data_IF_433726913855
#
_entry.id   IF_433726913855
#
_cell.length_a   1.000
_cell.length_b   1.000
_cell.length_c   1.000
_cell.angle_alpha   90.00
_cell.angle_beta   90.00
_cell.angle_gamma   90.00
#
_symmetry.space_group_name_H-M   'P 1'
#
loop_
_entity.id
_entity.type
_entity.pdbx_description
1 polymer ?
#
# COMPACT_ATOMS: atom_id res chain seq x y z
N UNK A 1 47.88 88.09 8.32
CA UNK A 1 47.56 89.04 9.96
C UNK A 1 46.98 87.55 10.42
N UNK A 2 47.39 87.46 11.61
CA UNK A 2 46.69 86.46 12.75
C UNK A 2 45.32 85.12 12.49
N UNK A 3 45.66 84.18 13.21
CA UNK A 3 44.84 83.45 14.02
C UNK A 3 44.38 83.71 14.65
N UNK A 4 43.23 83.12 15.53
CA UNK A 4 42.53 82.38 16.33
C UNK A 4 42.11 81.20 16.54
N UNK A 5 42.44 80.03 17.12
CA UNK A 5 41.90 79.64 18.35
C UNK A 5 40.79 78.60 18.20
N UNK A 6 40.68 77.83 19.02
CA UNK A 6 41.32 76.61 19.50
C UNK A 6 40.37 75.36 20.03
N UNK A 7 41.17 74.06 20.60
CA UNK A 7 40.08 73.40 21.65
C UNK A 7 38.92 72.39 20.58
N UNK A 8 38.65 71.34 21.12
CA UNK A 8 39.10 70.26 22.25
C UNK A 8 38.89 68.98 21.69
N UNK A 9 39.57 68.08 22.23
CA UNK A 9 39.27 66.64 22.48
C UNK A 9 38.36 66.01 22.44
N UNK A 10 37.88 64.49 22.89
CA UNK A 10 38.40 63.45 22.75
C UNK A 10 37.48 61.91 22.57
N UNK A 11 38.22 60.78 22.18
CA UNK A 11 37.40 59.37 22.16
C UNK A 11 37.32 59.06 20.96
N UNK A 12 37.62 57.98 20.42
CA UNK A 12 38.27 56.77 20.98
C UNK A 12 38.10 55.50 20.50
N UNK A 13 38.99 54.42 20.48
CA UNK A 13 38.83 52.71 19.84
C UNK A 13 39.61 52.55 18.78
N UNK A 14 40.73 52.09 18.44
CA UNK A 14 41.10 50.65 17.99
C UNK A 14 39.97 49.74 17.44
N UNK A 15 39.97 49.20 16.07
CA UNK A 15 39.93 47.96 15.78
C UNK A 15 40.76 47.55 14.80
N UNK A 16 41.13 46.83 15.61
CA UNK A 16 41.50 45.38 15.60
C UNK A 16 41.78 44.66 14.03
N UNK A 17 42.80 43.79 13.48
CA UNK A 17 43.10 43.43 12.58
C UNK A 17 42.14 42.27 12.44
N UNK A 18 42.42 42.13 11.30
CA UNK A 18 41.36 40.49 9.93
C UNK A 18 41.81 40.48 8.91
N UNK A 19 42.91 39.84 8.49
CA UNK A 19 42.99 39.21 7.13
C UNK A 19 41.84 38.83 6.96
N UNK A 20 41.29 38.89 5.63
CA UNK A 20 40.17 38.09 5.18
C UNK A 20 41.14 36.42 5.22
N UNK A 21 40.73 35.86 6.10
CA UNK A 21 39.60 34.42 6.21
C UNK A 21 40.40 33.56 5.00
N UNK A 22 40.95 32.18 4.60
CA UNK A 22 40.93 30.81 4.13
C UNK A 22 39.96 30.69 3.36
N UNK A 23 39.68 30.37 2.18
CA UNK A 23 38.63 30.01 1.53
C UNK A 23 37.83 29.11 1.94
N UNK A 24 37.10 28.91 2.75
CA UNK A 24 36.13 27.68 2.35
C UNK A 24 35.65 27.80 1.19
N UNK A 25 36.44 26.38 0.15
CA UNK A 25 35.71 26.08 -0.99
C UNK A 25 34.25 25.48 -1.17
N UNK A 26 33.13 26.52 -1.29
CA UNK A 26 31.80 25.86 -1.39
C UNK A 26 31.49 24.59 -2.01
N UNK A 27 31.52 23.64 -1.61
CA UNK A 27 31.57 22.35 -2.41
C UNK A 27 29.81 22.26 -2.98
N UNK A 28 30.18 22.97 -4.54
CA UNK A 28 28.93 22.60 -5.34
C UNK A 28 28.77 21.22 -5.50
N UNK A 29 27.19 21.13 -5.41
CA UNK A 29 26.70 19.61 -5.46
C UNK A 29 26.81 19.63 -7.01
N UNK A 30 27.05 18.24 -7.45
CA UNK A 30 27.16 17.76 -8.61
C UNK A 30 25.82 17.81 -9.52
N UNK A 31 25.43 18.42 -10.34
CA UNK A 31 23.95 18.30 -11.12
C UNK A 31 24.12 17.69 -12.44
N UNK A 32 23.41 16.66 -13.06
CA UNK A 32 23.24 16.40 -13.58
C UNK A 32 22.59 17.33 -15.39
N UNK A 33 23.51 17.24 -16.50
CA UNK A 33 22.87 18.25 -17.33
C UNK A 33 21.39 17.43 -18.34
N UNK A 34 20.73 18.66 -19.15
CA UNK A 34 19.53 17.91 -20.05
C UNK A 34 20.36 17.01 -20.57
N UNK A 35 18.85 15.80 -20.83
CA UNK A 35 19.46 15.02 -21.36
C UNK A 35 19.91 14.12 -23.06
N UNK A 36 19.21 15.96 -23.30
CA UNK A 36 20.15 16.29 -24.86
C UNK A 36 21.02 17.25 -25.08
N UNK A 37 22.20 17.03 -23.88
CA UNK A 37 23.52 17.09 -23.26
C UNK A 37 24.14 15.96 -22.98
N UNK A 38 23.42 14.74 -23.14
CA UNK A 38 24.35 13.42 -22.66
C UNK A 38 24.25 12.41 -23.96
N UNK A 39 25.62 12.27 -23.96
CA UNK A 39 25.91 11.22 -25.01
C UNK A 39 25.67 9.82 -24.70
N UNK A 40 24.62 9.18 -25.39
CA UNK A 40 24.83 7.55 -25.07
C UNK A 40 25.11 6.81 -26.10
N UNK A 41 26.30 6.15 -25.57
CA UNK A 41 26.69 4.85 -26.61
C UNK A 41 25.32 3.89 -27.14
N UNK A 42 24.29 3.71 -26.28
CA UNK A 42 23.03 3.42 -26.83
C UNK A 42 22.13 3.56 -26.44
N UNK A 43 21.61 4.57 -27.73
CA UNK A 43 20.24 5.71 -27.26
C UNK A 43 19.13 4.68 -27.51
N UNK A 44 19.03 3.05 -27.64
CA UNK A 44 17.54 2.73 -27.42
C UNK A 44 18.14 1.51 -26.73
N UNK A 45 17.33 1.48 -26.29
CA UNK A 45 16.78 -0.13 -25.15
C UNK A 45 16.97 -1.39 -25.58
N UNK A 46 16.77 -1.52 -26.96
CA UNK A 46 16.77 -2.62 -27.95
C UNK A 46 17.84 -3.21 -28.19
N UNK A 47 18.60 -2.07 -28.23
CA UNK A 47 20.39 -2.70 -28.63
C UNK A 47 21.10 -3.27 -27.56
N UNK A 48 20.09 -3.12 -26.35
CA UNK A 48 21.35 -3.91 -25.27
C UNK A 48 20.58 -5.20 -24.91
N UNK A 49 21.56 -6.36 -25.02
CA UNK A 49 21.52 -7.67 -24.70
C UNK A 49 21.16 -7.83 -23.21
N UNK A 50 20.39 -7.16 -22.26
CA UNK A 50 20.41 -7.33 -20.82
C UNK A 50 19.92 -8.66 -20.43
N UNK A 51 20.66 -8.95 -19.15
CA UNK A 51 20.39 -10.24 -18.13
C UNK A 51 18.89 -10.04 -17.72
N UNK A 52 18.79 -8.60 -17.04
CA UNK A 52 17.61 -8.40 -16.81
C UNK A 52 16.70 -7.50 -17.58
N UNK A 53 16.27 -6.33 -16.98
CA UNK A 53 15.50 -5.73 -17.62
C UNK A 53 16.72 -4.29 -18.08
N UNK A 54 15.83 -3.14 -18.39
CA UNK A 54 16.67 -1.74 -18.81
C UNK A 54 16.05 -0.62 -17.73
N UNK A 55 17.25 -0.14 -17.02
CA UNK A 55 16.50 0.89 -16.45
C UNK A 55 17.55 2.10 -17.56
N UNK A 56 17.82 3.11 -16.60
CA UNK A 56 18.74 4.26 -16.37
C UNK A 56 19.87 4.08 -15.93
N UNK A 57 20.88 5.04 -16.23
CA UNK A 57 21.77 5.43 -15.51
C UNK A 57 22.42 6.43 -14.57
N UNK A 58 23.20 6.52 -13.93
CA UNK A 58 23.41 7.76 -13.20
C UNK A 58 22.50 9.20 -13.46
N UNK A 59 22.55 9.62 -14.63
CA UNK A 59 21.88 10.68 -14.34
C UNK A 59 20.16 10.67 -15.64
N UNK A 60 19.85 8.74 -14.84
CA UNK A 60 18.50 9.10 -15.82
C UNK A 60 18.22 9.28 -17.30
N UNK A 61 19.20 9.40 -18.26
CA UNK A 61 19.33 9.92 -19.42
C UNK A 61 19.34 8.56 -20.25
N UNK A 62 20.56 8.12 -20.20
CA UNK A 62 20.88 6.51 -20.67
C UNK A 62 20.32 5.65 -20.83
N UNK A 63 19.82 4.50 -21.25
CA UNK A 63 19.28 3.30 -21.17
C UNK A 63 20.81 2.70 -20.92
N UNK A 64 20.55 1.32 -19.64
CA UNK A 64 21.64 0.80 -19.33
C UNK A 64 20.85 -0.48 -18.58
N UNK A 65 21.71 -1.86 -19.16
CA UNK A 65 20.92 -2.80 -18.05
C UNK A 65 21.10 -2.90 -16.66
N UNK A 66 19.97 -3.40 -15.85
CA UNK A 66 19.27 -3.20 -14.67
C UNK A 66 20.09 -4.75 -13.89
N UNK A 67 20.63 -4.33 -12.37
CA UNK A 67 21.22 -5.14 -12.06
C UNK A 67 19.99 -6.65 -11.57
N UNK A 68 20.13 -7.49 -11.80
CA UNK A 68 19.47 -8.99 -11.22
C UNK A 68 19.31 -9.02 -9.84
N UNK A 69 18.79 -9.79 -9.47
CA UNK A 69 18.93 -10.46 -8.05
C UNK A 69 20.14 -11.13 -7.39
N UNK A 70 20.43 -10.54 -6.29
CA UNK A 70 21.91 -11.10 -5.77
C UNK A 70 23.26 -10.15 -6.31
N UNK A 71 23.03 -8.98 -7.58
CA UNK A 71 23.78 -8.29 -7.75
C UNK A 71 24.31 -7.13 -7.12
N UNK A 72 25.16 -6.49 -6.63
CA UNK A 72 25.70 -5.45 -6.47
C UNK A 72 24.68 -4.19 -6.93
N UNK A 73 24.18 -2.91 -5.97
CA UNK A 73 23.48 -1.59 -6.82
C UNK A 73 24.00 -0.69 -5.54
N UNK A 74 23.60 0.79 -5.83
CA UNK A 74 23.66 1.14 -5.31
C UNK A 74 24.78 2.52 -5.40
N UNK A 75 25.37 2.72 -4.23
CA UNK A 75 27.02 3.57 -3.91
C UNK A 75 26.44 5.09 -4.27
N UNK A 76 27.21 5.98 -4.52
CA UNK A 76 27.26 7.47 -4.21
C UNK A 76 26.18 7.45 -5.93
N UNK A 77 25.09 8.13 -6.07
CA UNK A 77 24.37 8.42 -7.12
C UNK A 77 24.35 7.20 -7.78
N UNK A 78 23.93 5.91 -7.09
CA UNK A 78 23.83 4.59 -7.74
C UNK A 78 24.99 4.25 -8.98
N UNK A 79 26.02 4.49 -8.83
CA UNK A 79 26.68 4.12 -10.02
C UNK A 79 27.17 3.09 -10.18
N UNK A 80 27.16 1.91 -8.91
CA UNK A 80 27.36 0.92 -8.82
C UNK A 80 25.71 0.06 -10.20
N UNK A 81 24.55 0.62 -9.75
CA UNK A 81 23.53 0.80 -10.66
C UNK A 81 22.42 0.12 -10.41
N UNK A 82 21.29 0.19 -10.73
CA UNK A 82 19.85 0.28 -10.38
C UNK A 82 19.62 -1.09 -10.50
N UNK A 83 18.85 -1.67 -9.26
CA UNK A 83 18.11 -2.98 -9.56
C UNK A 83 17.08 -2.93 -10.64
N UNK A 84 16.31 -4.24 -10.85
CA UNK A 84 15.86 -4.89 -12.01
C UNK A 84 14.33 -4.31 -11.69
N UNK A 85 13.64 -4.87 -11.98
CA UNK A 85 11.40 -4.73 -12.25
C UNK A 85 11.52 -5.63 -10.87
N UNK A 86 10.99 -5.24 -9.66
CA UNK A 86 10.31 -5.98 -8.60
C UNK A 86 11.44 -6.53 -7.21
N UNK A 87 12.69 -5.54 -7.81
CA UNK A 87 13.82 -5.68 -7.24
C UNK A 87 14.19 -4.11 -6.54
N UNK A 88 14.71 -4.55 -5.08
CA UNK A 88 15.33 -3.51 -4.31
C UNK A 88 16.02 -3.63 -3.94
N UNK A 89 16.83 -2.22 -3.59
CA UNK A 89 18.52 -2.30 -2.96
C UNK A 89 18.95 -2.11 -1.92
N UNK A 90 19.25 -3.52 -1.09
CA UNK A 90 19.40 -3.57 0.18
C UNK A 90 20.91 -2.91 0.72
N UNK A 91 21.49 -2.46 1.42
CA UNK A 91 22.52 -2.06 2.19
C UNK A 91 22.40 -2.78 3.19
N UNK A 92 23.42 -3.22 3.13
CA UNK A 92 24.15 -3.83 3.88
C UNK A 92 24.71 -2.72 5.27
N UNK A 93 24.45 -3.25 6.52
CA UNK A 93 24.57 -2.32 7.43
C UNK A 93 25.88 -1.63 7.82
N UNK A 94 25.73 -0.02 8.26
CA UNK A 94 27.07 0.28 8.18
C UNK A 94 27.45 -0.06 9.83
N UNK A 95 28.61 -0.86 9.51
CA UNK A 95 29.46 -1.44 10.74
C UNK A 95 30.82 -0.86 10.24
N UNK A 96 31.11 0.07 9.75
CA UNK A 96 32.73 0.31 9.36
C UNK A 96 32.50 1.98 9.75
N UNK A 97 33.02 2.19 10.99
CA UNK A 97 33.27 3.36 11.81
C UNK A 97 34.29 4.69 10.77
N UNK A 98 34.00 4.18 9.30
CA UNK A 98 34.99 4.99 8.49
C UNK A 98 33.82 5.68 7.39
N UNK A 99 33.79 7.47 7.72
CA UNK A 99 32.76 7.85 7.19
C UNK A 99 33.22 7.86 5.45
N UNK A 100 34.48 7.43 5.48
CA UNK A 100 34.32 7.54 3.59
C UNK A 100 34.01 6.29 2.82
N UNK A 101 33.30 5.40 3.75
CA UNK A 101 32.47 3.65 3.22
C UNK A 101 31.56 3.97 2.20
N UNK A 102 32.16 3.97 1.11
CA UNK A 102 30.81 3.70 0.37
C UNK A 102 29.43 2.76 0.28
N UNK A 103 27.95 3.75 0.71
CA UNK A 103 27.00 3.09 0.52
C UNK A 103 27.28 2.17 -0.26
N UNK A 104 27.15 0.42 -0.68
CA UNK A 104 26.92 -0.12 -1.66
C UNK A 104 25.71 -1.31 -1.09
N UNK A 105 25.12 -1.82 -2.03
CA UNK A 105 23.65 -2.50 -1.55
C UNK A 105 23.69 -3.74 -2.38
N UNK A 106 22.95 -4.58 -1.95
CA UNK A 106 22.51 -5.84 -2.95
C UNK A 106 21.38 -6.05 -3.58
N UNK A 107 20.78 -6.47 -4.62
CA UNK A 107 19.22 -6.33 -5.28
C UNK A 107 18.71 -7.68 -4.75
N UNK A 108 17.47 -7.21 -3.99
CA UNK A 108 16.86 -8.36 -3.47
C UNK A 108 15.38 -8.35 -4.00
N UNK A 109 14.58 -9.61 -3.94
CA UNK A 109 13.43 -9.78 -4.51
C UNK A 109 12.40 -8.46 -3.49
N UNK A 110 11.30 -7.65 -3.81
CA UNK A 110 10.74 -7.46 -2.90
C UNK A 110 9.56 -8.48 -2.93
N UNK A 111 9.99 -9.14 -1.90
CA UNK A 111 8.66 -9.49 -1.17
C UNK A 111 7.95 -8.41 -1.01
N UNK A 112 7.14 -7.79 -1.50
CA UNK A 112 6.12 -7.16 -0.95
C UNK A 112 5.08 -7.95 -0.06
N UNK A 113 5.16 -7.59 1.18
CA UNK A 113 3.83 -8.02 1.55
C UNK A 113 2.71 -7.35 1.15
N UNK A 114 2.02 -7.82 0.24
CA UNK A 114 0.84 -7.66 -0.29
C UNK A 114 0.44 -7.22 0.68
N UNK A 115 0.01 -6.34 1.25
CA UNK A 115 -1.07 -5.90 2.41
C UNK A 115 -2.08 -6.72 2.77
N UNK A 116 -1.71 -7.84 3.99
CA UNK A 116 -2.57 -8.30 4.27
C UNK A 116 -4.35 -8.00 4.07
N UNK A 117 -4.10 -7.09 4.18
CA UNK A 117 -5.56 -6.07 4.28
C UNK A 117 -5.89 -4.69 3.15
N UNK A 118 -5.57 -4.74 2.10
CA UNK A 118 -6.50 -4.19 1.01
C UNK A 118 -8.00 -5.23 0.85
N UNK A 119 -8.72 -4.24 1.72
CA UNK A 119 -10.00 -4.89 1.42
C UNK A 119 -10.57 -4.10 -0.03
N UNK A 120 -11.54 -5.20 -0.21
CA UNK A 120 -12.64 -4.72 -1.22
C UNK A 120 -13.80 -3.76 -0.20
N UNK A 121 -14.64 -2.73 -1.23
CA UNK A 121 -15.38 -2.48 -0.54
C UNK A 121 -16.35 -3.19 -0.04
N UNK A 122 -16.99 -2.50 0.86
CA UNK A 122 -17.81 -3.34 1.98
C UNK A 122 -19.28 -3.93 1.23
N UNK A 123 -19.45 -5.25 1.40
CA UNK A 123 -20.40 -5.64 1.09
C UNK A 123 -21.71 -5.27 1.32
N UNK A 124 -22.16 -4.19 0.81
CA UNK A 124 -23.43 -3.48 1.48
C UNK A 124 -24.89 -4.02 0.34
N UNK A 125 -26.10 -4.26 0.91
CA UNK A 125 -27.01 -4.26 -0.38
C UNK A 125 -27.23 -3.18 -1.28
N UNK A 126 -27.09 -1.96 -1.07
CA UNK A 126 -26.61 -0.66 -2.28
C UNK A 126 -25.50 -1.27 -3.11
N UNK A 127 -24.15 -1.48 -2.34
CA UNK A 127 -23.11 -1.96 -3.31
C UNK A 127 -23.03 -3.49 -4.72
N UNK A 128 -23.75 -4.40 -3.92
CA UNK A 128 -23.91 -5.36 -4.05
C UNK A 128 -25.04 -5.59 -5.25
N UNK A 129 -26.33 -4.58 -5.16
CA UNK A 129 -27.17 -4.03 -6.27
C UNK A 129 -26.59 -3.83 -7.63
N UNK A 130 -25.78 -2.50 -6.79
CA UNK A 130 -24.81 -2.24 -8.33
C UNK A 130 -23.91 -2.95 -9.27
N UNK A 131 -23.31 -3.75 -8.44
CA UNK A 131 -22.10 -4.42 -8.41
C UNK A 131 -22.47 -6.02 -8.38
N UNK A 132 -23.33 -6.72 -9.18
CA UNK A 132 -23.47 -8.05 -9.07
C UNK A 132 -22.32 -9.16 -8.66
N UNK A 133 -21.18 -8.64 -9.53
CA UNK A 133 -20.80 -10.03 -9.96
C UNK A 133 -19.16 -9.07 -9.11
N UNK A 134 -19.19 -8.16 -8.86
CA UNK A 134 -17.93 -7.44 -7.78
C UNK A 134 -17.33 -8.40 -6.18
N UNK A 135 -16.33 -8.37 -6.24
CA UNK A 135 -15.66 -8.46 -5.20
C UNK A 135 -16.04 -8.13 -3.76
N UNK A 136 -16.05 -8.33 -2.89
CA UNK A 136 -16.80 -7.50 -1.73
C UNK A 136 -16.28 -7.98 -0.58
N UNK A 137 -16.15 -6.86 0.83
CA UNK A 137 -15.54 -7.60 2.24
C UNK A 137 -17.05 -7.54 2.95
N UNK A 138 -17.19 -9.08 3.39
CA UNK A 138 -18.35 -9.25 4.24
C UNK A 138 -18.03 -9.17 5.66
N UNK A 139 -17.62 -8.26 5.95
CA UNK A 139 -16.36 -7.49 7.34
C UNK A 139 -17.61 -8.36 8.49
N UNK A 140 -19.21 -7.77 8.54
CA UNK A 140 -19.80 -7.72 9.39
C UNK A 140 -21.23 -8.40 9.11
N UNK A 141 -21.23 -8.73 7.56
CA UNK A 141 -22.79 -9.38 7.39
C UNK A 141 -22.18 -10.97 6.68
N UNK A 142 -20.79 -11.70 6.75
CA UNK A 142 -20.54 -13.03 6.99
C UNK A 142 -21.19 -13.68 8.07
N UNK A 143 -22.39 -14.82 7.44
CA UNK A 143 -22.30 -15.74 8.54
C UNK A 143 -21.81 -16.33 9.13
N UNK A 144 -20.35 -16.82 8.69
CA UNK A 144 -19.27 -17.45 9.29
C UNK A 144 -17.95 -16.63 9.17
N UNK A 145 -17.26 -16.36 10.24
CA UNK A 145 -15.43 -15.68 9.97
C UNK A 145 -14.64 -16.99 9.70
N UNK A 146 -13.86 -16.61 8.07
CA UNK A 146 -12.62 -17.67 8.30
C UNK A 146 -11.36 -17.21 8.68
N UNK A 147 -10.89 -17.78 9.33
CA UNK A 147 -8.89 -17.29 9.96
C UNK A 147 -8.44 -17.09 8.63
N UNK A 148 -8.63 -17.83 7.56
CA UNK A 148 -7.87 -17.01 6.05
C UNK A 148 -7.86 -16.08 5.82
N UNK A 149 -8.92 -15.79 5.37
CA UNK A 149 -9.91 -14.72 4.74
C UNK A 149 -9.48 -13.22 6.10
N UNK A 150 -8.89 -13.30 7.15
CA UNK A 150 -8.45 -12.17 7.95
C UNK A 150 -9.80 -11.27 8.22
N UNK A 151 -9.86 -10.31 8.55
CA UNK A 151 -10.93 -9.31 9.41
C UNK A 151 -11.88 -8.60 7.74
N UNK A 152 -11.50 -8.76 6.69
CA UNK A 152 -11.92 -7.99 5.54
C UNK A 152 -13.50 -9.30 5.23
N UNK A 153 -13.16 -10.92 5.21
CA UNK A 153 -14.05 -11.78 5.04
C UNK A 153 -14.95 -11.56 3.23
N UNK A 154 -13.54 -11.82 2.46
CA UNK A 154 -13.76 -11.42 1.16
C UNK A 154 -14.88 -12.29 0.57
N UNK A 155 -15.47 -11.66 -0.45
CA UNK A 155 -16.52 -12.79 -1.37
C UNK A 155 -17.28 -11.61 -2.32
N UNK A 156 -17.72 -12.66 -3.27
CA UNK A 156 -18.27 -11.87 -4.17
C UNK A 156 -19.80 -11.43 -4.04
N UNK A 157 -20.35 -10.23 -4.75
CA UNK A 157 -21.84 -9.90 -4.52
C UNK A 157 -22.79 -11.04 -4.33
N UNK A 158 -22.48 -12.23 -5.51
CA UNK A 158 -23.15 -13.03 -6.38
C UNK A 158 -23.62 -13.81 -5.03
N UNK A 159 -22.56 -13.85 -3.76
CA UNK A 159 -23.01 -15.49 -2.79
C UNK A 159 -23.87 -14.08 -1.57
N UNK A 160 -24.53 -12.96 -1.93
CA UNK A 160 -25.52 -12.15 -0.70
C UNK A 160 -26.16 -12.74 -1.64
N UNK A 161 -27.33 -12.26 0.11
CA UNK A 161 -28.82 -12.54 0.09
C UNK A 161 -29.27 -12.04 0.97
N UNK A 162 -30.79 -11.78 0.72
CA UNK A 162 -31.69 -11.23 1.95
C UNK A 162 -32.40 -12.70 2.41
N UNK A 163 -31.97 -12.39 3.91
CA UNK A 163 -32.70 -13.34 4.80
C UNK A 163 -34.22 -12.89 5.40
N UNK A 164 -35.08 -13.06 5.27
CA UNK A 164 -36.61 -12.80 5.32
C UNK A 164 -37.31 -13.92 6.42
N UNK A 165 -37.61 -13.68 7.82
CA UNK A 165 -38.25 -14.71 8.97
C UNK A 165 -39.67 -15.20 7.92
N UNK A 166 -39.82 -16.06 8.18
CA UNK A 166 -41.11 -16.95 7.73
C UNK A 166 -42.56 -16.33 8.72
N UNK A 167 -43.10 -15.93 7.88
CA UNK A 167 -44.31 -15.54 8.83
C UNK A 167 -44.88 -16.47 9.66
N UNK A 168 -44.64 -16.67 10.78
CA UNK A 168 -45.36 -17.71 11.95
C UNK A 168 -45.97 -16.88 13.12
N UNK A 169 -47.01 -17.31 13.22
CA UNK A 169 -48.31 -16.50 14.27
C UNK A 169 -47.96 -16.42 15.37
N UNK A 170 -46.81 -17.15 15.90
CA UNK A 170 -46.71 -17.60 17.94
C UNK A 170 -45.94 -16.54 18.48
N UNK A 171 -46.49 -16.17 19.42
CA UNK A 171 -45.91 -15.26 20.17
C UNK A 171 -45.73 -16.01 21.40
N UNK A 172 -44.70 -15.95 21.73
CA UNK A 172 -44.33 -17.18 23.10
C UNK A 172 -43.33 -16.21 24.18
N UNK A 173 -43.92 -16.65 25.46
CA UNK A 173 -42.62 -16.20 26.60
C UNK A 173 -41.46 -17.27 26.25
N UNK A 174 -40.49 -16.61 27.06
CA UNK A 174 -39.52 -17.39 26.95
C UNK A 174 -39.15 -19.01 27.59
N UNK A 175 -40.04 -18.59 28.99
CA UNK A 175 -40.51 -20.17 29.29
C UNK A 175 -41.13 -21.22 29.22
N UNK A 176 -42.14 -20.93 27.86
CA UNK A 176 -43.28 -21.56 27.56
C UNK A 176 -42.62 -22.66 26.23
N UNK A 177 -41.81 -23.68 26.72
CA UNK A 177 -41.32 -24.73 25.79
C UNK A 177 -42.31 -25.25 24.94
N UNK A 178 -43.19 -25.23 25.49
CA UNK A 178 -44.71 -25.57 24.35
C UNK A 178 -44.82 -24.83 23.16
N UNK A 179 -44.98 -23.28 23.48
CA UNK A 179 -44.99 -22.75 22.28
C UNK A 179 -43.79 -22.66 21.96
N UNK A 180 -42.95 -22.52 22.45
CA UNK A 180 -41.37 -22.31 21.10
C UNK A 180 -41.21 -23.30 20.65
N UNK A 181 -41.65 -24.75 20.98
CA UNK A 181 -41.52 -25.94 20.37
C UNK A 181 -42.65 -25.74 18.76
N UNK A 182 -43.51 -25.40 18.97
CA UNK A 182 -45.04 -25.08 18.13
C UNK A 182 -44.10 -23.82 16.81
N UNK A 183 -43.21 -22.26 17.39
CA UNK A 183 -42.99 -22.25 16.80
C UNK A 183 -41.74 -22.98 15.67
N UNK A 184 -40.99 -23.30 16.57
CA UNK A 184 -39.48 -24.24 15.46
C UNK A 184 -40.48 -24.83 14.74
N UNK A 185 -41.45 -25.85 14.96
CA UNK A 185 -41.78 -26.37 13.89
C UNK A 185 -42.76 -25.68 13.32
N UNK A 186 -43.46 -24.60 13.07
CA UNK A 186 -44.00 -23.75 12.04
C UNK A 186 -42.62 -23.04 11.05
N UNK A 187 -41.47 -23.10 11.47
CA UNK A 187 -40.63 -22.22 10.83
C UNK A 187 -39.46 -23.54 10.14
N UNK A 188 -39.36 -24.11 10.52
CA UNK A 188 -39.40 -26.16 9.77
C UNK A 188 -40.20 -26.13 8.63
N UNK A 189 -40.99 -26.19 8.87
CA UNK A 189 -42.07 -26.11 7.56
C UNK A 189 -41.97 -25.47 6.74
N UNK A 190 -41.76 -23.66 6.94
CA UNK A 190 -40.99 -22.75 6.04
C UNK A 190 -39.29 -23.01 5.04
N UNK A 191 -38.81 -23.75 5.62
CA UNK A 191 -37.84 -23.93 5.56
C UNK A 191 -37.95 -25.07 4.50
N UNK A 192 -38.63 -26.11 4.82
CA UNK A 192 -38.29 -27.46 4.13
C UNK A 192 -39.38 -27.60 2.82
N UNK A 193 -39.69 -26.04 2.37
CA UNK A 193 -40.85 -26.31 1.11
C UNK A 193 -39.74 -26.38 0.03
N UNK A 194 -40.22 -26.26 -1.17
CA UNK A 194 -39.06 -27.29 -2.62
C UNK A 194 -38.93 -25.36 -3.11
N UNK A 195 -39.60 -24.04 -2.86
CA UNK A 195 -39.18 -22.55 -3.18
C UNK A 195 -39.34 -22.23 -1.29
N UNK A 196 -38.35 -22.62 -0.51
CA UNK A 196 -38.23 -21.59 0.52
C UNK A 196 -38.33 -20.01 0.38
N UNK A 197 -39.32 -19.38 0.86
CA UNK A 197 -39.36 -17.64 0.96
C UNK A 197 -38.60 -16.96 1.85
N UNK A 198 -37.50 -17.81 2.81
CA UNK A 198 -36.45 -17.35 3.37
C UNK A 198 -35.22 -16.89 2.75
N UNK A 199 -35.06 -17.00 1.58
CA UNK A 199 -33.79 -16.84 0.99
C UNK A 199 -34.02 -15.97 -0.24
N UNK A 200 -33.62 -14.68 -0.34
CA UNK A 200 -34.01 -14.24 -1.71
C UNK A 200 -32.41 -13.78 -2.39
N UNK A 201 -32.11 -13.88 -3.48
CA UNK A 201 -31.07 -13.72 -4.33
C UNK A 201 -31.23 -12.53 -4.98
N UNK A 202 -32.42 -12.24 -5.35
CA UNK A 202 -32.66 -10.82 -6.23
C UNK A 202 -32.58 -9.44 -4.69
N UNK A 203 -31.17 -9.09 -5.34
CA UNK A 203 -31.60 -7.80 -4.15
C UNK A 203 -32.17 -6.43 -4.88
N UNK A 204 -33.15 -6.68 -6.17
CA UNK A 204 -33.82 -5.34 -6.60
C UNK A 204 -34.97 -5.44 -6.14
N UNK A 205 -35.81 -6.90 -5.82
CA UNK A 205 -37.07 -6.76 -5.69
C UNK A 205 -37.66 -6.53 -4.40
N UNK A 206 -37.03 -6.69 -3.17
CA UNK A 206 -37.43 -6.55 -2.09
C UNK A 206 -36.49 -5.64 -0.78
N UNK A 207 -37.22 -4.83 0.03
CA UNK A 207 -36.85 -4.33 0.57
C UNK A 207 -36.26 -4.76 1.99
N UNK A 208 -36.73 -5.13 2.56
CA UNK A 208 -36.45 -6.35 3.88
C UNK A 208 -36.02 -7.17 4.33
N UNK A 209 -35.44 -7.44 5.10
CA UNK A 209 -34.61 -8.79 5.15
C UNK A 209 -32.97 -8.66 6.32
N UNK A 210 -32.44 -9.29 6.33
CA UNK A 210 -31.05 -9.43 6.88
C UNK A 210 -30.45 -9.61 5.80
N UNK A 211 -29.61 -8.89 5.41
CA UNK A 211 -28.47 -9.06 4.27
C UNK A 211 -27.36 -9.79 4.91
N UNK A 212 -26.74 -10.90 4.29
CA UNK A 212 -25.62 -11.78 4.75
C UNK A 212 -25.24 -11.71 3.41
N UNK A 213 -23.58 -12.55 3.54
CA UNK A 213 -23.02 -12.83 2.17
C UNK A 213 -22.23 -14.38 2.82
N UNK A 214 -22.28 -15.38 2.06
CA UNK A 214 -21.55 -16.54 2.47
C UNK A 214 -20.28 -16.30 1.94
N UNK A 215 -19.37 -16.68 2.48
CA UNK A 215 -17.58 -16.58 2.28
C UNK A 215 -17.23 -18.28 2.48
N UNK A 216 -16.41 -18.27 1.35
CA UNK A 216 -15.91 -19.19 0.84
C UNK A 216 -14.92 -20.12 1.79
N UNK A 217 -14.96 -21.83 1.48
CA UNK A 217 -14.20 -22.10 3.06
C UNK A 217 -12.49 -22.01 2.48
N UNK A 218 -11.87 -22.35 3.38
CA UNK A 218 -10.31 -22.01 3.38
C UNK A 218 -9.73 -23.14 2.34
N UNK A 219 -8.76 -22.81 1.40
CA UNK A 219 -8.29 -24.29 0.32
C UNK A 219 -7.99 -25.49 1.19
N UNK A 220 -7.55 -25.22 2.89
CA UNK A 220 -7.02 -26.11 3.40
C UNK A 220 -7.12 -26.74 4.31
N UNK A 221 -8.79 -26.03 5.26
CA UNK A 221 -9.68 -26.67 5.94
C UNK A 221 -9.90 -27.79 6.02
N UNK A 222 -9.23 -28.91 6.27
CA UNK A 222 -9.65 -30.30 6.79
C UNK A 222 -10.94 -30.34 7.51
N UNK A 223 -12.03 -30.62 6.42
CA UNK A 223 -13.15 -31.35 7.14
C UNK A 223 -13.22 -31.61 8.54
#
# INVERSE_FOLDING_TARGET
>A
MWMLFFLSAALGALRSEGRPSGAAQQLQALHCPPCDQVHCSSQRALKLQCKGGVTTGVCGCCPVCARTEGETCGGMWDYLGNCDEGLVCVYQDAASDKPDAERKGICKAVIKPQDPESCHPECTKEYCQANPSEVCSARFVSLEKNACQGSCQHTSCSSCLLLKPPSCPQTCASSDSACLRRFGKCVHNHLSASQSPVCNHNLQTHPEGHFVCLVPDCPNSTK
#
